data_IF_841757254052
#
_entry.id   IF_841757254052
#
_cell.length_a   1.000
_cell.length_b   1.000
_cell.length_c   1.000
_cell.angle_alpha   90.00
_cell.angle_beta   90.00
_cell.angle_gamma   90.00
#
_symmetry.space_group_name_H-M   'P 1'
#
loop_
_entity.id
_entity.type
_entity.pdbx_description
1 polymer ?
#
# COMPACT_ATOMS: atom_id res chain seq x y z
N UNK A 1 11.53 -1.40 9.96
CA UNK A 1 12.22 -2.61 9.50
C UNK A 1 10.86 -3.88 9.81
N UNK A 2 10.50 -3.59 8.22
CA UNK A 2 9.61 -4.80 7.44
C UNK A 2 10.23 -4.61 6.46
N UNK A 3 10.00 -6.20 6.14
CA UNK A 3 10.31 -6.91 5.03
C UNK A 3 11.95 -6.91 4.38
N UNK A 4 12.70 -7.63 5.31
CA UNK A 4 13.46 -8.16 4.94
C UNK A 4 13.40 -10.00 5.12
N UNK A 5 12.96 -10.13 3.75
CA UNK A 5 12.83 -12.28 3.94
C UNK A 5 14.43 -12.27 3.94
N UNK A 6 14.85 -12.77 5.09
CA UNK A 6 15.76 -13.99 5.50
C UNK A 6 15.13 -15.06 5.31
N UNK A 7 15.65 -16.33 4.08
CA UNK A 7 14.77 -17.82 3.88
C UNK A 7 15.48 -18.07 5.48
N UNK A 8 14.20 -18.37 6.19
CA UNK A 8 14.05 -19.63 7.49
C UNK A 8 14.22 -20.85 6.53
N UNK A 9 14.98 -21.70 7.77
CA UNK A 9 15.03 -23.28 7.33
C UNK A 9 13.34 -23.65 7.05
N UNK A 10 13.43 -24.98 6.79
CA UNK A 10 12.13 -25.42 6.50
C UNK A 10 11.68 -25.91 7.79
N UNK A 11 9.42 -25.25 7.73
CA UNK A 11 9.38 -25.50 9.32
C UNK A 11 9.77 -27.16 8.92
N UNK A 12 9.96 -27.89 9.91
CA UNK A 12 9.63 -29.12 10.53
C UNK A 12 8.58 -28.77 11.39
N UNK A 13 6.95 -29.78 10.90
CA UNK A 13 5.81 -29.20 11.37
C UNK A 13 4.50 -29.30 10.32
N UNK A 14 4.82 -29.52 9.52
CA UNK A 14 3.31 -29.70 8.34
C UNK A 14 3.34 -31.37 8.44
N UNK A 15 3.41 -32.13 9.54
CA UNK A 15 3.13 -33.83 9.42
C UNK A 15 1.66 -33.58 10.61
N UNK A 16 0.49 -34.14 9.73
CA UNK A 16 -0.57 -34.76 10.24
C UNK A 16 -1.96 -34.27 10.34
N UNK A 17 -2.15 -33.69 9.69
CA UNK A 17 -3.60 -33.09 9.71
C UNK A 17 -4.21 -32.56 7.87
N UNK A 18 -3.93 -33.31 7.02
CA UNK A 18 -4.92 -32.56 5.71
C UNK A 18 -5.51 -34.18 5.14
N UNK A 19 -5.93 -35.22 5.47
CA UNK A 19 -6.81 -36.49 4.62
C UNK A 19 -8.22 -35.84 4.96
N UNK A 20 -8.68 -35.10 4.14
CA UNK A 20 -10.19 -34.79 3.61
C UNK A 20 -10.38 -33.60 3.74
N UNK A 21 -9.44 -32.74 3.16
CA UNK A 21 -9.95 -31.25 2.62
C UNK A 21 -10.31 -31.60 1.08
N UNK A 22 -11.40 -30.78 0.29
CA UNK A 22 -11.67 -30.95 -1.12
C UNK A 22 -10.41 -31.26 -2.17
N UNK A 23 -9.17 -30.20 -1.87
CA UNK A 23 -8.68 -30.12 -2.72
C UNK A 23 -7.58 -31.00 -3.11
N UNK A 24 -7.76 -32.11 -2.22
CA UNK A 24 -7.13 -33.63 -2.17
C UNK A 24 -7.66 -34.21 -3.97
N UNK A 25 -8.90 -33.79 -3.95
CA UNK A 25 -9.72 -34.86 -4.96
C UNK A 25 -10.05 -34.56 -5.67
N UNK A 26 -10.05 -33.29 -6.18
CA UNK A 26 -10.50 -32.26 -7.92
C UNK A 26 -9.37 -31.32 -7.75
N UNK A 27 -8.50 -30.70 -6.80
CA UNK A 27 -7.08 -29.89 -7.49
C UNK A 27 -7.10 -28.61 -6.53
N UNK A 28 -6.16 -28.12 -7.11
CA UNK A 28 -6.49 -26.27 -6.43
C UNK A 28 -6.91 -25.59 -7.61
N UNK A 29 -8.01 -24.65 -7.67
CA UNK A 29 -8.36 -23.75 -8.61
C UNK A 29 -7.74 -22.75 -8.34
N UNK A 30 -7.91 -21.20 -9.53
CA UNK A 30 -7.01 -20.06 -9.26
C UNK A 30 -7.46 -19.19 -7.97
N UNK A 31 -8.99 -18.90 -7.51
CA UNK A 31 -9.38 -18.90 -6.14
C UNK A 31 -8.78 -19.41 -5.25
N UNK A 32 -8.73 -20.92 -5.31
CA UNK A 32 -7.71 -21.03 -4.00
C UNK A 32 -6.32 -21.00 -3.86
N UNK A 33 -6.28 -21.15 -5.14
CA UNK A 33 -4.83 -20.13 -5.31
C UNK A 33 -4.17 -19.06 -4.76
N UNK A 34 -5.53 -18.30 -4.91
CA UNK A 34 -5.49 -16.61 -4.57
C UNK A 34 -5.43 -16.69 -3.26
N UNK A 35 -6.46 -17.75 -2.25
CA UNK A 35 -6.65 -17.67 -1.30
C UNK A 35 -5.63 -17.82 -0.38
N UNK A 36 -4.90 -19.32 -1.23
CA UNK A 36 -3.47 -19.61 -0.35
C UNK A 36 -2.38 -18.34 -0.49
N UNK A 37 -2.28 -18.21 -1.21
CA UNK A 37 -1.16 -17.04 -1.03
C UNK A 37 -1.11 -15.89 -0.29
N UNK A 38 -2.10 -15.60 -0.23
CA UNK A 38 -2.92 -14.60 0.83
C UNK A 38 -2.94 -15.25 2.59
N UNK A 39 -3.18 -16.27 2.38
CA UNK A 39 -2.91 -16.78 3.56
C UNK A 39 -1.37 -17.23 3.83
N UNK A 40 -0.74 -17.59 3.37
CA UNK A 40 0.74 -18.04 3.47
C UNK A 40 1.67 -16.42 3.73
N UNK A 41 1.41 -15.18 3.39
CA UNK A 41 2.09 -14.19 3.34
C UNK A 41 1.18 -13.41 4.58
N UNK A 42 0.70 -13.75 5.38
CA UNK A 42 -0.19 -13.58 6.83
C UNK A 42 0.38 -14.94 7.67
N UNK A 43 1.32 -16.23 7.08
CA UNK A 43 1.20 -17.49 8.14
C UNK A 43 1.58 -16.88 9.70
N UNK A 44 2.21 -15.70 9.59
CA UNK A 44 3.51 -15.52 10.98
C UNK A 44 1.99 -14.96 12.30
N UNK A 45 0.16 -15.06 11.43
CA UNK A 45 -0.77 -14.81 12.50
C UNK A 45 -0.88 -15.98 13.24
N UNK A 46 -1.80 -16.36 14.10
CA UNK A 46 -2.72 -17.49 14.61
C UNK A 46 -2.91 -18.42 13.67
N UNK A 47 -2.71 -20.29 14.57
CA UNK A 47 -2.83 -21.28 13.23
C UNK A 47 -4.21 -21.18 13.12
N UNK A 48 -5.37 -20.89 14.16
CA UNK A 48 -6.79 -20.78 13.80
C UNK A 48 -6.77 -19.68 12.75
N UNK A 49 -6.24 -18.40 12.90
CA UNK A 49 -6.70 -17.19 11.21
C UNK A 49 -5.64 -17.57 10.17
N UNK A 50 -5.24 -19.11 9.61
CA UNK A 50 -4.96 -19.25 9.02
C UNK A 50 -5.90 -20.86 8.42
N UNK A 51 -6.15 -21.42 9.26
CA UNK A 51 -7.20 -22.84 9.51
C UNK A 51 -8.61 -22.78 8.96
N UNK A 52 -9.23 -21.17 9.74
CA UNK A 52 -10.78 -21.38 9.26
C UNK A 52 -10.93 -20.94 8.05
N UNK A 53 -9.84 -19.70 6.89
CA UNK A 53 -10.21 -19.34 5.60
C UNK A 53 -9.91 -20.64 4.99
N UNK A 54 -9.20 -21.68 5.22
CA UNK A 54 -8.84 -22.49 4.20
C UNK A 54 -10.37 -23.52 4.53
N UNK A 55 -10.97 -23.96 5.75
CA UNK A 55 -12.02 -25.05 6.08
C UNK A 55 -13.45 -24.32 4.98
N UNK A 56 -13.65 -23.19 5.56
CA UNK A 56 -14.93 -22.21 5.38
C UNK A 56 -14.33 -20.71 4.80
N UNK A 57 -14.53 -20.09 3.32
CA UNK A 57 -14.55 -19.01 3.33
C UNK A 57 -16.09 -18.87 2.15
N UNK A 58 -16.23 -17.16 2.12
CA UNK A 58 -16.85 -16.28 0.94
C UNK A 58 -15.87 -15.95 0.25
N UNK A 59 -16.41 -16.18 -1.85
CA UNK A 59 -15.72 -15.12 -2.03
C UNK A 59 -16.61 -14.76 -3.03
N UNK A 60 -16.07 -13.20 -3.43
CA UNK A 60 -16.19 -12.84 -4.19
C UNK A 60 -15.73 -12.39 -5.84
N UNK A 61 -15.91 -12.35 -6.44
CA UNK A 61 -15.32 -12.03 -7.69
C UNK A 61 -15.96 -11.36 -8.59
N UNK A 62 -14.88 -10.52 -9.29
CA UNK A 62 -15.34 -9.52 -10.62
C UNK A 62 -13.58 -9.50 -11.43
N UNK A 63 -14.60 -9.55 -12.99
CA UNK A 63 -13.69 -8.80 -13.72
C UNK A 63 -13.74 -7.95 -13.94
N UNK A 64 -13.12 -6.56 -14.41
CA UNK A 64 -13.19 -5.62 -14.25
C UNK A 64 -12.35 -5.53 -15.51
N UNK A 65 -13.05 -4.55 -17.09
CA UNK A 65 -11.84 -4.01 -18.10
C UNK A 65 -11.13 -2.60 -17.64
N UNK A 66 -10.11 -2.58 -17.89
CA UNK A 66 -9.36 -1.36 -17.91
C UNK A 66 -8.47 -1.05 -19.04
N UNK A 67 -8.52 0.28 -19.45
CA UNK A 67 -8.16 0.65 -20.80
C UNK A 67 -6.70 0.39 -21.06
N UNK A 68 -5.79 0.26 -20.30
CA UNK A 68 -4.34 -0.16 -20.20
C UNK A 68 -4.28 -1.77 -19.77
N UNK A 69 -4.17 -2.13 -18.42
CA UNK A 69 -4.39 -3.54 -18.53
C UNK A 69 -5.08 -4.63 -19.21
N UNK A 70 -6.11 -4.03 -19.62
CA UNK A 70 -7.39 -5.24 -20.36
C UNK A 70 -7.99 -5.40 -19.06
N UNK A 71 -8.07 -7.15 -18.98
CA UNK A 71 -9.07 -7.77 -18.15
C UNK A 71 -8.35 -8.32 -16.93
N UNK A 72 -9.13 -7.55 -15.71
CA UNK A 72 -8.45 -8.12 -14.54
C UNK A 72 -9.26 -8.44 -13.31
N UNK A 73 -8.66 -9.56 -13.05
CA UNK A 73 -9.65 -10.24 -12.11
C UNK A 73 -9.58 -9.62 -10.72
N UNK A 74 -10.44 -9.24 -9.92
CA UNK A 74 -10.54 -9.05 -8.42
C UNK A 74 -11.24 -10.31 -7.52
N UNK A 75 -10.62 -10.49 -6.63
CA UNK A 75 -10.95 -11.09 -5.45
C UNK A 75 -11.67 -11.19 -4.23
N UNK A 76 -12.66 -11.18 -3.28
CA UNK A 76 -12.72 -10.80 -2.25
C UNK A 76 -12.94 -11.82 -1.14
N UNK A 77 -12.25 -12.71 -0.33
CA UNK A 77 -12.11 -13.65 0.74
C UNK A 77 -12.76 -12.88 1.94
N UNK A 78 -13.52 -13.56 2.43
CA UNK A 78 -14.07 -13.49 4.02
C UNK A 78 -14.23 -14.76 4.27
N UNK A 79 -14.26 -14.87 5.59
CA UNK A 79 -14.86 -16.01 6.54
C UNK A 79 -16.24 -16.26 6.89
N UNK A 80 -16.72 -15.17 6.95
CA UNK A 80 -18.08 -15.14 7.25
C UNK A 80 -19.09 -14.81 6.11
N UNK A 81 -20.18 -14.67 5.80
CA UNK A 81 -21.07 -14.55 4.97
C UNK A 81 -20.76 -12.85 4.49
N UNK A 82 -20.67 -12.28 3.49
CA UNK A 82 -20.42 -10.46 3.10
C UNK A 82 -21.48 -10.55 3.82
N UNK A 83 -22.06 -8.98 4.68
CA UNK A 83 -23.07 -8.54 5.01
C UNK A 83 -24.14 -7.43 4.14
N UNK A 84 -25.26 -7.58 3.68
CA UNK A 84 -26.09 -6.82 2.69
C UNK A 84 -25.63 -5.31 2.59
N UNK A 85 -25.06 -4.99 1.43
CA UNK A 85 -24.86 -3.97 1.15
C UNK A 85 -23.01 -3.77 1.18
N UNK A 86 -22.35 -4.61 1.31
CA UNK A 86 -20.99 -4.94 1.06
C UNK A 86 -21.08 -4.26 -0.13
N UNK A 87 -20.25 -3.69 -0.68
CA UNK A 87 -19.91 -2.76 -1.97
C UNK A 87 -18.39 -2.74 -2.40
N UNK A 88 -17.89 -3.51 -1.57
CA UNK A 88 -16.30 -3.71 -1.23
C UNK A 88 -15.15 -3.74 -2.79
N UNK A 89 -16.10 -4.63 -3.68
CA UNK A 89 -15.73 -5.26 -4.88
C UNK A 89 -16.09 -4.30 -5.86
N UNK A 90 -16.54 -3.28 -5.97
CA UNK A 90 -17.37 -2.15 -6.73
C UNK A 90 -16.14 -0.84 -5.99
N UNK A 91 -16.33 -1.07 -4.47
CA UNK A 91 -14.71 -0.12 -4.71
C UNK A 91 -13.77 -0.53 -4.81
N UNK A 92 -13.47 -1.28 -5.01
CA UNK A 92 -11.74 -1.98 -6.03
C UNK A 92 -12.02 -1.80 -7.00
N UNK A 93 -12.89 -1.50 -7.62
CA UNK A 93 -13.25 -1.41 -9.38
C UNK A 93 -13.10 0.17 -9.49
N UNK A 94 -13.93 0.79 -8.69
CA UNK A 94 -13.47 2.37 -8.67
C UNK A 94 -12.04 3.03 -8.47
N UNK A 95 -11.39 1.96 -7.37
CA UNK A 95 -10.21 2.65 -7.36
C UNK A 95 -9.32 2.08 -8.17
N UNK A 96 -9.44 0.78 -9.09
CA UNK A 96 -8.34 0.04 -9.81
C UNK A 96 -8.75 1.19 -11.14
N UNK A 97 -9.81 1.31 -11.46
CA UNK A 97 -9.77 2.60 -12.74
C UNK A 97 -9.54 4.34 -12.20
N UNK A 98 -9.58 4.56 -11.11
CA UNK A 98 -9.00 5.74 -10.61
C UNK A 98 -7.41 5.56 -10.51
N UNK A 99 -6.83 4.97 -10.08
CA UNK A 99 -5.37 4.58 -9.65
C UNK A 99 -4.83 4.35 -11.60
N UNK A 100 -5.25 3.54 -12.23
CA UNK A 100 -4.78 3.20 -13.71
C UNK A 100 -5.11 4.85 -14.63
N UNK A 101 -5.94 5.66 -14.20
CA UNK A 101 -6.06 6.32 -14.89
C UNK A 101 -5.20 7.61 -14.50
N UNK A 102 -4.44 7.62 -13.19
CA UNK A 102 -3.38 8.65 -12.73
C UNK A 102 -2.12 8.13 -13.38
N UNK A 103 -2.03 6.68 -12.82
CA UNK A 103 -0.21 6.07 -13.01
C UNK A 103 -0.04 6.37 -14.49
N UNK A 104 -1.34 6.36 -15.25
CA UNK A 104 -0.88 5.85 -16.88
C UNK A 104 -0.15 5.11 -17.74
N UNK A 105 -0.60 4.14 -16.24
CA UNK A 105 0.26 2.54 -16.83
C UNK A 105 -0.32 1.44 -16.54
N UNK A 106 -0.01 0.52 -17.27
CA UNK A 106 -1.59 -0.36 -16.95
C UNK A 106 -0.91 -0.94 -15.58
N UNK A 107 -2.63 -1.11 -14.88
CA UNK A 107 -2.92 -1.83 -13.69
C UNK A 107 -2.18 -3.06 -13.92
N UNK A 108 -1.20 -3.99 -12.28
CA UNK A 108 -0.65 -4.73 -12.18
C UNK A 108 -1.90 -5.86 -12.64
N UNK A 109 -1.40 -6.72 -13.91
CA UNK A 109 -2.42 -7.81 -14.09
C UNK A 109 -2.64 -9.52 -13.43
N UNK A 110 -1.80 -9.73 -12.52
CA UNK A 110 -1.99 -10.82 -12.11
C UNK A 110 -3.55 -11.16 -11.37
N UNK A 111 -4.13 -11.80 -11.04
CA UNK A 111 -5.18 -11.67 -10.38
C UNK A 111 -5.11 -10.76 -9.02
N UNK A 112 -5.62 -9.90 -8.78
CA UNK A 112 -5.66 -8.90 -7.79
C UNK A 112 -6.29 -9.30 -6.85
N UNK A 113 -5.66 -9.69 -5.79
CA UNK A 113 -6.55 -10.26 -4.33
C UNK A 113 -6.63 -9.81 -3.22
N UNK A 114 -7.94 -9.76 -2.77
CA UNK A 114 -8.26 -9.27 -1.33
C UNK A 114 -8.74 -10.45 -0.84
N UNK A 115 -7.74 -10.16 0.71
CA UNK A 115 -7.73 -11.25 1.42
C UNK A 115 -8.58 -10.49 2.14
N UNK A 116 -9.59 -10.79 2.95
CA UNK A 116 -10.28 -9.93 4.03
C UNK A 116 -10.38 -10.92 5.44
N UNK A 117 -9.09 -10.99 5.89
CA UNK A 117 -9.22 -12.00 6.88
C UNK A 117 -9.95 -11.74 7.84
N UNK A 118 -10.84 -12.18 8.15
CA UNK A 118 -11.65 -11.68 9.79
C UNK A 118 -10.57 -12.64 10.53
N UNK A 119 -10.65 -12.53 11.21
CA UNK A 119 -10.21 -13.08 13.17
C UNK A 119 -11.87 -13.60 13.22
N UNK A 120 -11.88 -14.83 13.25
CA UNK A 120 -13.16 -15.42 13.92
C UNK A 120 -13.54 -14.35 15.05
N UNK A 121 -14.69 -14.06 15.44
CA UNK A 121 -15.20 -13.11 16.71
C UNK A 121 -15.32 -13.79 18.16
N UNK A 122 -14.47 -15.09 17.36
CA UNK A 122 -14.16 -16.19 19.31
C UNK A 122 -12.94 -16.22 19.86
N UNK A 123 -11.58 -16.09 20.07
CA UNK A 123 -10.51 -16.08 20.05
C UNK A 123 -9.83 -15.94 20.99
N UNK A 124 -10.79 -14.40 21.67
CA UNK A 124 -9.50 -13.37 22.56
C UNK A 124 -7.89 -12.82 22.15
N UNK A 125 -7.60 -13.51 20.64
CA UNK A 125 -6.38 -13.07 20.52
C UNK A 125 -6.34 -11.89 20.26
N UNK A 126 -5.40 -10.80 20.58
CA UNK A 126 -5.25 -9.65 20.21
C UNK A 126 -5.09 -9.86 18.68
N UNK A 127 -5.25 -9.07 17.78
CA UNK A 127 -4.89 -9.18 16.15
C UNK A 127 -3.49 -8.59 16.53
N UNK A 128 -2.19 -9.41 16.48
CA UNK A 128 -1.21 -8.59 16.19
C UNK A 128 -1.44 -7.32 14.96
N UNK A 129 -0.59 -6.07 15.53
CA UNK A 129 -0.96 -4.41 14.91
C UNK A 129 -0.59 -4.85 13.48
N UNK A 130 -1.64 -4.81 12.79
CA UNK A 130 -1.36 -5.14 10.93
C UNK A 130 -2.90 -4.24 10.82
N UNK A 131 -2.99 -3.32 9.64
CA UNK A 131 -4.23 -2.77 9.28
C UNK A 131 -4.72 -3.19 8.00
N UNK A 132 -3.58 -3.12 7.24
CA UNK A 132 -3.98 -3.56 6.08
C UNK A 132 -2.44 -4.57 5.68
N UNK A 133 -2.11 -5.39 5.03
CA UNK A 133 -0.91 -5.36 4.04
C UNK A 133 -1.10 -5.84 2.89
N UNK A 134 -0.54 -4.50 1.84
CA UNK A 134 -0.34 -5.30 0.21
C UNK A 134 1.20 -6.43 0.29
N UNK A 135 1.16 -7.46 -0.23
CA UNK A 135 1.73 -8.64 -0.76
C UNK A 135 2.29 -8.92 -1.80
N UNK A 136 2.93 -7.72 -2.71
CA UNK A 136 2.88 -8.12 -4.44
C UNK A 136 1.83 -8.13 -4.72
N UNK A 137 0.93 -8.44 -5.43
CA UNK A 137 -0.66 -8.14 -6.19
C UNK A 137 -1.44 -8.30 -5.42
N UNK A 138 -1.70 -8.96 -3.61
CA UNK A 138 -2.38 -9.42 -3.20
C UNK A 138 -2.47 -8.43 -1.83
N UNK A 139 -3.61 -8.34 -1.06
CA UNK A 139 -3.85 -7.10 0.08
C UNK A 139 -4.61 -8.16 0.67
N UNK A 140 -4.15 -7.95 1.90
CA UNK A 140 -4.46 -8.22 3.36
C UNK A 140 -4.99 -7.69 4.11
N UNK A 141 -6.56 -7.63 4.48
CA UNK A 141 -7.06 -6.32 5.42
C UNK A 141 -7.13 -7.24 6.60
N UNK A 142 -7.23 -6.33 7.59
CA UNK A 142 -8.30 -7.41 9.12
C UNK A 142 -9.34 -6.48 9.40
N UNK A 143 -10.37 -7.77 9.82
CA UNK A 143 -11.75 -7.59 10.04
C UNK A 143 -11.99 -6.30 11.18
N UNK A 144 -11.25 -5.93 11.91
CA UNK A 144 -10.93 -4.76 12.88
C UNK A 144 -11.26 -3.55 12.15
N UNK A 145 -10.10 -3.42 11.01
CA UNK A 145 -10.37 -2.24 10.07
C UNK A 145 -11.45 -2.11 9.16
N UNK A 146 -11.76 -3.69 8.56
CA UNK A 146 -12.70 -3.65 7.85
C UNK A 146 -14.56 -2.99 8.47
N UNK A 147 -14.40 -3.35 9.66
CA UNK A 147 -15.86 -3.13 10.63
C UNK A 147 -15.30 -0.98 10.99
N UNK A 148 -14.18 -0.95 10.98
CA UNK A 148 -14.23 0.50 11.43
C UNK A 148 -14.07 1.55 10.04
N UNK A 149 -14.66 0.87 9.22
CA UNK A 149 -14.17 1.84 8.10
C UNK A 149 -13.10 1.55 6.89
N UNK A 150 -13.97 0.14 6.20
CA UNK A 150 -13.15 -0.85 5.12
C UNK A 150 -12.70 -0.10 4.10
N UNK A 151 -13.20 1.50 3.70
CA UNK A 151 -13.10 2.42 2.81
C UNK A 151 -11.87 2.11 2.65
N UNK A 152 -11.22 3.38 3.51
CA UNK A 152 -9.85 4.03 4.05
C UNK A 152 -8.71 2.78 3.66
N UNK A 153 -8.86 1.44 4.12
CA UNK A 153 -7.87 0.57 3.84
C UNK A 153 -7.92 0.26 3.05
N UNK A 154 -8.78 -0.03 2.44
CA UNK A 154 -8.99 -0.43 0.70
C UNK A 154 -8.25 0.68 -0.10
N UNK A 155 -8.54 1.52 -0.02
CA UNK A 155 -7.90 2.41 -0.42
C UNK A 155 -6.43 2.81 -0.73
N UNK A 156 -6.01 2.51 0.45
CA UNK A 156 -4.52 2.57 1.07
C UNK A 156 -3.53 1.42 0.22
N UNK A 157 -4.69 0.09 0.67
CA UNK A 157 -3.76 -0.97 0.29
C UNK A 157 -4.05 -1.29 -1.46
N UNK A 158 -4.94 -0.95 -2.31
CA UNK A 158 -4.78 -0.90 -3.16
C UNK A 158 -3.82 -0.03 -3.96
N UNK A 159 -3.58 0.94 -3.26
CA UNK A 159 -2.50 1.93 -3.79
C UNK A 159 -0.97 1.22 -3.82
N UNK A 160 -1.06 0.26 -2.96
CA UNK A 160 0.34 -0.32 -2.97
C UNK A 160 0.37 -1.31 -3.89
N UNK A 161 -0.48 -1.49 -4.62
CA UNK A 161 -0.46 -2.66 -5.83
C UNK A 161 1.03 -2.37 -6.96
N UNK A 162 1.05 -0.76 -7.32
CA UNK A 162 1.76 -0.20 -7.98
C UNK A 162 3.59 -0.46 -7.79
N UNK A 163 3.53 -0.03 -6.01
CA UNK A 163 5.09 -0.03 -5.65
C UNK A 163 4.90 -1.47 -4.87
N UNK A 164 4.29 -2.36 -4.08
CA UNK A 164 4.58 -3.08 -3.34
C UNK A 164 5.87 -3.99 -3.30
N UNK A 165 6.20 -4.17 -1.96
CA UNK A 165 7.31 -5.34 -2.04
C UNK A 165 8.40 -4.98 -2.58
N UNK A 166 8.91 -4.50 -4.02
CA UNK A 166 9.96 -4.51 -4.23
C UNK A 166 11.12 -3.54 -4.80
N UNK A 167 10.70 -2.17 -4.64
CA UNK A 167 10.75 -0.99 -4.71
C UNK A 167 12.60 -0.93 -4.26
N UNK A 168 12.39 -1.20 -3.29
CA UNK A 168 13.52 -0.88 -1.73
C UNK A 168 13.73 0.61 -2.09
N UNK A 169 12.46 0.99 -2.28
CA UNK A 169 12.86 2.90 -2.65
C UNK A 169 12.62 3.31 -0.77
N UNK A 170 12.40 4.72 -0.33
CA UNK A 170 12.92 4.87 1.05
C UNK A 170 10.94 4.87 1.38
N UNK A 171 11.02 4.48 2.53
CA UNK A 171 9.89 4.30 3.31
C UNK A 171 9.22 5.46 3.12
N UNK A 172 9.64 6.99 2.99
CA UNK A 172 8.49 7.70 3.09
C UNK A 172 7.95 7.85 1.32
N UNK A 173 8.77 7.60 0.60
CA UNK A 173 8.06 7.52 -0.30
C UNK A 173 7.35 6.85 -0.78
N UNK A 174 7.46 5.43 -1.10
CA UNK A 174 6.11 4.19 -0.66
C UNK A 174 5.33 4.54 -0.06
N UNK A 175 5.24 5.32 1.92
CA UNK A 175 4.22 5.29 2.31
C UNK A 175 3.46 6.47 1.95
N UNK A 176 4.27 7.55 1.39
CA UNK A 176 3.55 8.40 1.06
C UNK A 176 3.02 8.67 -0.11
N UNK A 177 3.25 8.02 -1.35
CA UNK A 177 2.41 7.63 -2.54
C UNK A 177 1.38 6.97 -2.37
N UNK A 178 1.27 5.89 -1.61
CA UNK A 178 0.28 4.70 -1.04
C UNK A 178 -0.35 5.55 0.40
N UNK A 179 -0.59 6.97 0.63
CA UNK A 179 -1.06 8.05 0.99
C UNK A 179 -1.60 8.85 -0.26
N UNK A 180 -1.06 9.45 -0.97
CA UNK A 180 -1.52 10.52 -1.79
C UNK A 180 -2.49 10.13 -3.13
N UNK A 181 -1.99 8.65 -3.40
CA UNK A 181 -2.73 7.92 -4.32
C UNK A 181 -4.48 7.53 -4.05
N UNK A 182 -4.44 7.18 -2.96
CA UNK A 182 -5.69 6.59 -2.41
C UNK A 182 -6.61 8.27 -2.08
N UNK A 183 -5.73 9.38 -1.77
CA UNK A 183 -6.64 10.39 -1.66
C UNK A 183 -6.84 11.42 -3.26
N UNK A 184 -6.06 10.93 -4.00
CA UNK A 184 -6.49 10.98 -5.23
C UNK A 184 -7.86 10.58 -5.94
N UNK A 185 -7.94 9.00 -5.58
CA UNK A 185 -8.77 8.25 -6.02
C UNK A 185 -10.08 9.06 -5.64
N UNK A 186 -9.97 8.99 -4.05
CA UNK A 186 -11.18 9.25 -3.41
C UNK A 186 -11.88 10.75 -3.66
N UNK A 187 -10.79 11.39 -4.38
CA UNK A 187 -11.23 12.70 -4.73
C UNK A 187 -12.28 12.32 -5.94
N UNK A 188 -11.67 12.00 -7.27
CA UNK A 188 -12.39 11.33 -8.38
C UNK A 188 -13.91 10.49 -7.45
N UNK A 189 -13.52 9.92 -6.66
CA UNK A 189 -15.07 9.21 -6.48
C UNK A 189 -15.68 10.73 -5.09
N UNK A 190 -15.37 11.46 -5.52
CA UNK A 190 -16.31 12.72 -4.72
C UNK A 190 -16.72 12.46 -3.34
N UNK A 191 -15.35 11.48 -2.32
CA UNK A 191 -14.96 10.77 -1.60
C UNK A 191 -14.39 12.08 -0.19
N UNK A 192 -13.41 12.61 -0.58
CA UNK A 192 -12.69 14.05 0.12
C UNK A 192 -11.56 14.55 -0.89
N UNK A 193 -11.81 15.50 -0.33
CA UNK A 193 -10.90 16.40 -1.58
C UNK A 193 -9.41 16.33 -1.05
N UNK A 194 -8.32 16.32 -2.47
CA UNK A 194 -6.49 16.33 -2.26
C UNK A 194 -6.87 17.91 -0.87
N UNK A 195 -7.57 18.83 -1.35
CA UNK A 195 -7.17 19.83 -0.46
C UNK A 195 -7.84 19.78 0.90
N UNK A 196 -8.52 19.40 1.06
CA UNK A 196 -8.68 19.09 2.71
C UNK A 196 -8.39 18.40 3.50
N UNK A 197 -7.78 17.10 2.84
CA UNK A 197 -6.94 16.27 3.32
C UNK A 197 -5.56 16.57 3.79
N UNK A 198 -4.70 17.99 2.61
CA UNK A 198 -3.73 18.26 2.67
C UNK A 198 -3.75 19.33 3.75
N UNK A 199 -4.96 19.96 4.41
CA UNK A 199 -5.15 20.78 5.55
C UNK A 199 -4.66 19.99 7.24
N UNK A 200 -5.86 19.03 6.89
CA UNK A 200 -5.14 17.68 8.14
C UNK A 200 -4.12 17.90 8.36
N UNK A 201 -3.23 17.09 6.93
CA UNK A 201 -1.57 16.57 7.32
C UNK A 201 -0.98 17.52 7.45
N UNK A 202 -1.23 18.46 6.93
CA UNK A 202 -0.39 20.11 7.25
C UNK A 202 -0.58 20.23 9.15
N UNK A 203 -1.69 20.66 9.57
CA UNK A 203 -2.03 20.39 10.99
C UNK A 203 -1.24 19.15 11.66
N UNK A 204 -1.08 17.96 10.97
CA UNK A 204 -0.50 16.99 11.89
C UNK A 204 0.97 17.33 11.75
N UNK A 205 1.27 17.30 10.68
CA UNK A 205 3.01 18.16 10.54
C UNK A 205 3.62 19.02 11.43
N UNK A 206 2.79 20.11 11.63
CA UNK A 206 2.85 21.68 12.25
C UNK A 206 2.96 20.70 14.02
N UNK A 207 1.95 20.40 14.59
CA UNK A 207 1.40 20.21 16.05
C UNK A 207 2.21 18.99 16.21
N UNK A 208 2.55 17.30 15.38
CA UNK A 208 2.65 16.42 16.11
C UNK A 208 4.65 16.34 15.56
N UNK A 209 5.10 16.31 14.31
CA UNK A 209 6.03 15.86 13.31
C UNK A 209 6.90 17.07 13.63
N UNK A 210 7.02 17.71 14.04
CA UNK A 210 7.53 19.26 13.90
C UNK A 210 8.41 19.00 15.44
N UNK A 211 7.39 19.28 15.94
CA UNK A 211 7.20 18.97 18.28
C UNK A 211 8.09 18.27 17.95
N UNK A 212 8.29 16.70 17.64
CA UNK A 212 8.77 15.94 17.88
C UNK A 212 10.37 15.89 17.31
N UNK A 213 10.48 16.59 16.12
CA UNK A 213 11.91 17.17 15.40
C UNK A 213 12.47 16.29 14.16
N UNK A 214 11.14 15.97 13.59
CA UNK A 214 10.90 15.12 13.06
C UNK A 214 10.64 16.05 12.06
N UNK A 215 10.31 17.37 11.68
CA UNK A 215 10.14 18.44 10.57
C UNK A 215 10.60 18.29 9.33
N UNK A 216 11.14 17.23 9.32
CA UNK A 216 11.48 17.21 7.52
C UNK A 216 11.69 15.66 6.99
N UNK A 217 11.60 15.02 6.45
CA UNK A 217 11.49 13.67 5.79
C UNK A 217 13.48 13.03 6.37
N UNK A 218 14.27 13.66 5.90
CA UNK A 218 15.81 13.64 6.48
C UNK A 218 16.01 13.86 7.60
N UNK A 219 15.39 14.24 8.65
CA UNK A 219 15.38 14.28 9.70
C UNK A 219 14.81 13.24 10.39
N UNK A 220 13.77 13.15 9.87
CA UNK A 220 12.87 11.61 10.42
C UNK A 220 14.44 10.31 9.87
N UNK A 221 14.44 10.22 8.48
CA UNK A 221 15.53 8.89 8.17
C UNK A 221 16.33 8.74 9.35
N UNK A 222 17.38 10.11 9.13
CA UNK A 222 18.30 9.88 10.41
C UNK A 222 17.91 9.64 11.67
N UNK A 223 16.76 9.82 12.27
CA UNK A 223 16.60 9.14 13.43
C UNK A 223 16.24 7.61 13.65
N UNK A 224 16.78 6.98 12.33
CA UNK A 224 16.46 5.72 12.92
C UNK A 224 17.93 5.16 13.28
N UNK A 225 18.97 6.04 12.74
CA UNK A 225 20.44 5.17 13.11
C UNK A 225 21.15 6.04 14.76
N UNK A 226 20.69 7.52 14.80
CA UNK A 226 21.06 8.10 15.88
C UNK A 226 19.39 8.60 17.17
N UNK A 227 18.67 7.32 17.10
CA UNK A 227 17.68 7.45 18.38
C UNK A 227 16.27 6.18 17.25
N UNK A 228 16.88 5.07 17.28
CA UNK A 228 16.04 3.77 17.28
C UNK A 228 14.17 3.55 17.79
N UNK A 229 14.53 4.02 19.07
CA UNK A 229 13.36 4.16 19.43
C UNK A 229 12.10 5.28 19.24
N UNK A 230 13.04 6.07 19.34
CA UNK A 230 12.49 7.52 18.86
C UNK A 230 11.72 7.11 17.36
N UNK A 231 11.98 6.60 16.65
CA UNK A 231 12.03 6.87 15.33
C UNK A 231 10.91 5.57 15.02
N UNK A 232 10.96 4.51 15.87
CA UNK A 232 10.07 3.90 15.74
C UNK A 232 8.50 4.52 16.47
N UNK A 233 8.69 5.06 17.65
CA UNK A 233 7.57 5.76 18.28
C UNK A 233 6.83 6.97 16.99
N UNK A 234 7.98 7.41 16.62
CA UNK A 234 7.23 8.53 15.45
C UNK A 234 7.13 8.00 14.30
N UNK A 235 6.73 6.78 13.56
CA UNK A 235 6.64 5.85 12.24
C UNK A 235 5.68 6.49 11.72
N UNK A 236 4.29 7.27 12.19
CA UNK A 236 3.28 7.85 11.73
C UNK A 236 3.54 9.01 10.83
N UNK A 237 4.91 9.85 11.70
CA UNK A 237 5.41 10.88 10.25
C UNK A 237 6.07 10.39 9.23
N UNK A 238 6.14 9.30 9.35
CA UNK A 238 6.86 8.98 7.61
C UNK A 238 5.64 8.88 6.56
N UNK A 239 4.57 8.11 7.18
CA UNK A 239 3.14 8.48 6.00
C UNK A 239 2.55 10.35 5.68
N UNK A 240 2.60 10.73 6.82
CA UNK A 240 2.43 11.96 6.75
C UNK A 240 2.71 12.78 6.07
N UNK A 241 3.77 12.67 6.59
CA UNK A 241 5.20 13.44 5.43
C UNK A 241 5.37 13.35 4.41
N UNK A 242 5.62 12.07 3.62
CA UNK A 242 5.28 11.71 2.59
C UNK A 242 4.22 12.20 1.54
N UNK A 243 3.11 11.15 2.30
CA UNK A 243 1.75 11.86 1.67
C UNK A 243 1.87 13.43 1.54
N UNK A 244 1.62 14.27 2.47
CA UNK A 244 1.72 15.73 2.60
C UNK A 244 2.78 16.46 1.52
N UNK A 245 4.12 15.99 1.24
CA UNK A 245 4.50 16.28 0.83
C UNK A 245 4.58 16.15 -0.66
N UNK A 246 4.11 15.06 -1.59
CA UNK A 246 3.44 14.46 -2.20
C UNK A 246 2.01 15.60 -3.26
N UNK A 247 1.11 15.15 -1.59
CA UNK A 247 0.51 16.20 -1.90
C UNK A 247 0.21 17.82 -2.43
N UNK A 248 1.99 18.43 -1.85
CA UNK A 248 2.28 19.93 -2.35
C UNK A 248 2.52 19.88 -3.82
N UNK A 249 3.61 18.75 -4.19
CA UNK A 249 4.35 18.83 -5.37
C UNK A 249 2.97 18.26 -6.21
N UNK A 250 2.25 17.97 -6.33
CA UNK A 250 1.18 17.79 -7.06
C UNK A 250 -0.14 18.85 -7.35
N UNK A 251 -0.21 19.67 -6.07
CA UNK A 251 -0.96 21.16 -6.34
C UNK A 251 0.05 22.12 -7.40
N UNK A 252 1.62 22.11 -6.85
CA UNK A 252 2.45 22.74 -7.42
C UNK A 252 2.53 22.49 -8.89
N UNK A 253 2.22 21.39 -9.40
CA UNK A 253 2.57 20.28 -10.92
C UNK A 253 1.43 20.33 -11.65
N UNK A 254 0.38 20.32 -10.39
CA UNK A 254 -0.81 19.77 -11.32
C UNK A 254 -1.25 18.11 -11.78
N UNK A 255 -2.19 17.74 -12.62
CA UNK A 255 -1.95 16.22 -12.29
C UNK A 255 -1.16 16.01 -13.53
N UNK A 256 -1.25 16.28 -14.53
CA UNK A 256 -0.50 15.30 -15.63
C UNK A 256 1.16 15.39 -14.59
N UNK A 257 1.72 16.53 -14.71
CA UNK A 257 3.59 16.92 -14.43
C UNK A 257 3.48 15.67 -13.43
N UNK A 258 2.67 15.86 -12.10
CA UNK A 258 2.88 14.89 -11.44
C UNK A 258 2.70 13.22 -10.86
N UNK A 259 1.78 12.84 -12.00
CA UNK A 259 1.49 11.77 -12.78
C UNK A 259 2.65 10.99 -13.49
N UNK A 260 3.38 12.04 -14.69
CA UNK A 260 4.36 11.63 -14.87
C UNK A 260 5.60 11.33 -14.76
N UNK A 261 5.72 12.46 -13.16
CA UNK A 261 6.70 11.76 -12.64
C UNK A 261 6.72 10.70 -11.99
N UNK A 262 5.50 10.14 -11.07
CA UNK A 262 5.64 9.17 -10.22
C UNK A 262 5.48 7.86 -11.22
N UNK A 263 4.60 8.09 -11.92
CA UNK A 263 4.85 7.27 -13.93
C UNK A 263 6.36 6.29 -13.93
N UNK A 264 7.25 7.64 -14.05
CA UNK A 264 8.41 7.25 -15.16
C UNK A 264 9.65 6.56 -13.73
N UNK A 265 8.90 6.70 -12.39
CA UNK A 265 9.78 5.86 -11.28
C UNK A 265 8.94 4.63 -11.61
N UNK A 266 8.18 4.40 -11.46
CA UNK A 266 7.37 3.16 -11.78
C UNK A 266 7.79 2.51 -13.00
N UNK A 267 7.84 2.77 -14.05
CA UNK A 267 8.29 2.29 -15.17
C UNK A 267 9.60 1.92 -15.16
N UNK A 268 10.12 2.64 -14.63
CA UNK A 268 11.89 2.63 -14.79
C UNK A 268 12.08 1.26 -13.60
N UNK A 269 11.75 1.79 -12.60
CA UNK A 269 11.57 0.48 -11.35
C UNK A 269 11.59 -1.44 -11.81
N UNK A 270 10.11 -1.66 -12.85
CA UNK A 270 9.65 -1.76 -13.53
C UNK A 270 10.42 -2.84 -14.50
N UNK A 271 11.51 -2.12 -15.20
CA UNK A 271 12.27 -2.49 -16.11
C UNK A 271 13.38 -3.16 -16.16
N UNK A 272 13.78 -2.84 -14.84
CA UNK A 272 15.10 -3.89 -14.25
C UNK A 272 14.23 -4.86 -13.12
N UNK A 273 12.87 -4.93 -13.58
CA UNK A 273 12.38 -6.26 -12.64
C UNK A 273 12.53 -6.08 -11.38
N UNK A 274 12.76 -4.70 -10.50
CA UNK A 274 12.57 -4.73 -9.85
C UNK A 274 13.80 -5.06 -8.75
N UNK A 275 14.96 -5.20 -9.16
CA UNK A 275 16.29 -5.63 -9.18
C UNK A 275 16.87 -4.68 -8.30
N UNK A 276 16.68 -3.14 -8.67
CA UNK A 276 17.75 -1.99 -7.89
C UNK A 276 16.70 -1.17 -7.11
N UNK A 277 17.10 -0.86 -5.73
CA UNK A 277 16.34 -0.10 -5.44
C UNK A 277 16.12 1.37 -5.41
N UNK A 278 14.87 1.88 -5.57
CA UNK A 278 15.00 3.27 -6.10
C UNK A 278 15.40 4.35 -5.38
N UNK A 279 16.35 5.61 -5.28
CA UNK A 279 16.70 6.31 -4.56
C UNK A 279 16.21 7.14 -4.56
N UNK A 280 16.70 7.95 -3.50
CA UNK A 280 16.39 9.55 -3.34
C UNK A 280 16.57 10.41 -4.55
N UNK A 281 17.73 10.05 -4.87
CA UNK A 281 18.29 10.81 -6.40
C UNK A 281 16.87 10.92 -7.17
N UNK A 282 16.81 9.29 -7.54
CA UNK A 282 16.08 9.13 -8.46
C UNK A 282 14.66 9.73 -8.59
N UNK A 283 14.17 9.57 -7.11
CA UNK A 283 12.81 10.42 -6.89
C UNK A 283 12.94 12.18 -7.39
N UNK A 284 14.15 12.19 -6.81
CA UNK A 284 14.56 13.71 -6.88
C UNK A 284 14.21 14.55 -8.50
N UNK A 285 14.99 13.41 -9.35
CA UNK A 285 15.01 13.85 -10.37
C UNK A 285 13.63 14.17 -11.14
N UNK A 286 12.88 12.71 -10.92
CA UNK A 286 11.67 12.44 -11.94
C UNK A 286 10.82 13.48 -11.29
N UNK A 287 10.47 14.11 -10.64
CA UNK A 287 10.25 15.22 -10.19
C UNK A 287 10.66 16.18 -10.84
N UNK A 288 11.97 16.45 -10.66
CA UNK A 288 12.43 17.92 -11.09
C UNK A 288 12.44 17.94 -12.33
N UNK A 289 12.66 16.91 -13.54
CA UNK A 289 12.55 16.54 -14.72
C UNK A 289 11.19 16.76 -15.42
N UNK A 290 9.84 16.45 -14.84
CA UNK A 290 8.72 16.89 -14.55
C UNK A 290 8.15 18.36 -14.45
N UNK A 291 8.70 18.69 -13.78
CA UNK A 291 8.18 20.13 -13.13
C UNK A 291 7.55 20.80 -14.40
N UNK A 292 6.44 21.53 -14.39
CA UNK A 292 6.65 22.33 -15.53
C UNK A 292 7.01 23.63 -15.24
N UNK A 293 7.15 24.19 -16.63
CA UNK A 293 7.75 25.62 -16.71
C UNK A 293 7.81 26.86 -15.51
N UNK A 294 8.47 27.13 -15.29
CA UNK A 294 8.56 28.08 -14.32
C UNK A 294 8.19 27.70 -13.37
N UNK A 295 7.97 26.24 -12.37
CA UNK A 295 7.55 25.59 -10.94
C UNK A 295 9.12 25.06 -10.10
N UNK A 296 10.24 24.79 -11.33
CA UNK A 296 11.31 24.40 -11.32
C UNK A 296 12.02 24.82 -9.78
N UNK A 297 12.12 26.44 -9.24
CA UNK A 297 12.71 26.69 -8.12
C UNK A 297 11.82 26.72 -7.03
N UNK A 298 10.19 26.53 -7.40
CA UNK A 298 9.59 26.64 -6.35
C UNK A 298 9.53 24.94 -5.45
N UNK A 299 9.67 24.16 -6.77
CA UNK A 299 9.78 23.03 -6.18
C UNK A 299 11.23 22.31 -5.65
N UNK A 300 12.23 23.23 -5.79
CA UNK A 300 13.78 23.26 -5.20
C UNK A 300 13.21 23.70 -4.04
N UNK A 301 12.46 24.33 -3.30
CA UNK A 301 11.66 24.97 -2.66
C UNK A 301 11.58 24.15 -1.66
N UNK A 302 9.82 23.61 -2.33
CA UNK A 302 9.51 22.59 -1.37
C UNK A 302 10.20 21.39 -0.81
N UNK A 303 11.11 20.92 -1.74
CA UNK A 303 11.85 20.07 -1.33
C UNK A 303 13.06 20.18 -0.35
N UNK A 304 13.49 21.26 -0.38
CA UNK A 304 14.23 21.15 0.71
C UNK A 304 13.47 21.72 2.20
N UNK A 305 12.31 22.36 2.08
CA UNK A 305 11.68 22.49 2.76
C UNK A 305 11.03 21.60 3.92
N UNK A 306 10.33 20.30 3.12
CA UNK A 306 9.85 18.89 3.37
C UNK A 306 10.42 18.36 3.72
N UNK A 307 11.45 17.51 2.60
CA UNK A 307 12.77 16.24 2.51
C UNK A 307 13.40 16.83 3.15
N UNK A 308 14.31 18.14 3.11
CA UNK A 308 15.31 18.81 3.84
C UNK A 308 16.59 18.48 3.24
N UNK A 309 16.47 18.93 1.76
CA UNK A 309 17.42 18.92 0.86
C UNK A 309 18.33 17.17 0.46
N UNK A 310 19.39 17.56 -0.08
CA UNK A 310 20.51 15.93 -0.34
C UNK A 310 20.22 15.09 0.82
N UNK A 311 20.02 13.87 0.75
CA UNK A 311 20.37 13.04 1.90
C UNK A 311 22.00 12.76 1.89
N UNK A 312 22.74 13.20 2.40
CA UNK A 312 24.16 13.17 2.05
C UNK A 312 24.32 12.09 3.23
N UNK A 313 24.07 10.73 2.62
CA UNK A 313 23.77 9.35 3.05
C UNK A 313 25.65 9.02 3.95
N UNK A 314 26.33 10.34 4.11
CA UNK A 314 27.46 9.30 5.08
C UNK A 314 27.40 9.02 6.61
#
# INVERSE_FOLDING_TARGET
MLCAGKASPPAEGLDSGLPGTPWFDDGIDDEELALIAVLEATRHRSAHQYRDPLESHHVRSKTIALPLAGDVKLLVFQHSAFPPGDNGIELMEDIARALEEFMEAPFPNNPVVIGIIEPSLGAGEKPEKGVGHSLNDQLAITAQEYNRGFDLTVFHEMSHIYWCGHTGAPAWFTEGAEGFLPDYAREQLGRQSISSRRLQLHQVWEDECRVRGTGTISKFQRMDDTNPDKYKSCGICAYNLGEFFLMEIYQLFGRDAASAAIRDLYLQARATGWSEPITEEQIYRAYLNNAPRGRVEAFQWLYERYHGGAYDGS
#
